data_IF_343212782850
#
_entry.id   IF_343212782850
#
_cell.length_a   1.000
_cell.length_b   1.000
_cell.length_c   1.000
_cell.angle_alpha   90.00
_cell.angle_beta   90.00
_cell.angle_gamma   90.00
#
_symmetry.space_group_name_H-M   'P 1'
#
loop_
_entity.id
_entity.type
_entity.pdbx_description
1 polymer ?
#
# COMPACT_ATOMS: atom_id res chain seq x y z
N UNK A 1 7.43 -2.70 11.90
CA UNK A 1 7.39 -3.78 11.43
C UNK A 1 8.06 -4.78 10.91
N UNK A 2 9.18 -5.96 10.99
CA UNK A 2 10.14 -6.16 9.93
C UNK A 2 9.63 -7.59 10.10
N UNK A 3 9.79 -8.40 8.82
CA UNK A 3 9.86 -9.59 8.98
C UNK A 3 10.32 -11.06 9.63
N UNK A 4 11.79 -10.31 9.69
CA UNK A 4 12.30 -11.35 11.38
C UNK A 4 11.49 -11.06 12.60
N UNK A 5 10.96 -9.76 12.78
CA UNK A 5 10.19 -10.27 13.86
C UNK A 5 8.67 -11.25 13.98
N UNK A 6 8.12 -10.89 12.62
CA UNK A 6 6.88 -11.30 12.13
C UNK A 6 7.49 -12.76 12.25
N UNK A 7 8.80 -13.66 11.96
CA UNK A 7 8.57 -14.97 12.22
C UNK A 7 9.11 -15.02 13.10
N UNK A 8 9.60 -14.84 14.17
CA UNK A 8 10.40 -15.39 15.36
C UNK A 8 9.36 -15.24 16.53
N UNK A 9 9.03 -14.21 16.19
CA UNK A 9 7.58 -13.86 17.38
C UNK A 9 6.15 -12.99 16.59
N UNK A 10 5.13 -14.02 16.01
CA UNK A 10 4.38 -13.01 15.09
C UNK A 10 3.46 -12.64 16.57
N UNK A 11 3.18 -13.01 17.51
CA UNK A 11 2.54 -12.61 18.49
C UNK A 11 3.07 -10.55 18.72
N UNK A 12 4.13 -10.30 18.75
CA UNK A 12 4.81 -8.85 18.87
C UNK A 12 4.08 -8.28 17.52
N UNK A 13 4.19 -8.79 16.62
CA UNK A 13 3.51 -8.04 15.02
C UNK A 13 2.05 -7.90 15.55
N UNK A 14 1.32 -8.98 15.20
CA UNK A 14 -0.22 -8.85 15.72
C UNK A 14 -0.71 -7.92 16.74
N UNK A 15 -0.07 -8.03 17.88
CA UNK A 15 -0.54 -7.07 19.03
C UNK A 15 -0.33 -5.55 18.51
N UNK A 16 1.02 -5.40 17.09
CA UNK A 16 1.20 -4.01 16.73
C UNK A 16 0.47 -3.72 15.95
N UNK A 17 0.18 -4.53 15.04
CA UNK A 17 -1.06 -4.54 14.58
C UNK A 17 -1.80 -3.95 14.61
N UNK A 18 -3.05 -4.88 15.83
CA UNK A 18 -4.26 -4.49 15.80
C UNK A 18 -4.91 -3.64 15.81
N UNK A 19 -4.64 -2.33 16.33
CA UNK A 19 -4.87 -1.41 16.57
C UNK A 19 -5.07 -0.46 15.29
N UNK A 20 -4.24 -0.72 14.18
CA UNK A 20 -3.74 -0.31 12.88
C UNK A 20 -4.95 -1.32 12.10
N UNK A 21 -4.97 -2.39 12.06
CA UNK A 21 -5.90 -3.10 11.51
C UNK A 21 -7.36 -2.75 11.63
N UNK A 22 -7.28 -2.57 12.53
CA UNK A 22 -9.14 -1.64 13.61
C UNK A 22 -9.64 -0.36 12.34
N UNK A 23 -8.46 0.52 12.57
CA UNK A 23 -8.33 2.02 12.30
C UNK A 23 -8.55 1.65 10.54
N UNK A 24 -8.21 0.68 9.85
CA UNK A 24 -7.81 0.46 8.35
C UNK A 24 -8.77 -0.16 8.02
N UNK A 25 -9.93 -1.12 8.76
CA UNK A 25 -11.74 -1.54 8.59
C UNK A 25 -12.49 -0.48 8.72
N UNK A 26 -11.97 0.28 9.58
CA UNK A 26 -13.33 1.37 10.30
C UNK A 26 -12.98 2.57 9.12
N UNK A 27 -11.95 3.05 8.22
CA UNK A 27 -11.59 3.73 7.55
C UNK A 27 -12.66 3.73 6.01
N UNK A 28 -13.29 4.83 5.95
CA UNK A 28 -13.80 5.47 4.99
C UNK A 28 -13.01 7.02 3.89
N UNK A 29 -13.35 6.43 2.43
CA UNK A 29 -12.51 7.14 1.54
C UNK A 29 -13.26 8.83 2.19
N UNK A 30 -11.76 9.82 2.07
CA UNK A 30 -11.63 10.88 2.21
C UNK A 30 -12.15 12.15 0.96
N UNK A 31 -12.11 13.24 1.38
CA UNK A 31 -12.20 14.06 0.22
C UNK A 31 -11.63 14.13 -1.41
N UNK A 32 -10.03 13.57 -0.95
CA UNK A 32 -9.23 13.62 -1.80
C UNK A 32 -9.27 12.00 -2.20
N UNK A 33 -9.37 10.71 -2.01
CA UNK A 33 -9.63 9.70 -2.38
C UNK A 33 -10.44 9.68 -3.55
N UNK A 34 -11.44 10.49 -3.67
CA UNK A 34 -13.19 10.85 -4.14
C UNK A 34 -12.60 11.81 -5.31
N UNK A 35 -11.99 12.82 -4.81
CA UNK A 35 -11.53 13.28 -6.35
C UNK A 35 -10.46 12.76 -7.08
N UNK A 36 -9.45 12.26 -6.73
CA UNK A 36 -8.67 11.28 -7.67
C UNK A 36 -9.16 10.22 -8.16
N UNK A 37 -10.48 9.62 -7.60
CA UNK A 37 -11.22 8.68 -8.43
C UNK A 37 -12.03 8.78 -9.36
N UNK A 38 -12.17 10.57 -9.33
CA UNK A 38 -13.22 10.83 -10.48
C UNK A 38 -12.13 11.45 -11.73
N UNK A 39 -11.43 12.06 -11.24
CA UNK A 39 -10.24 12.35 -12.01
C UNK A 39 -9.45 11.52 -13.11
N UNK A 40 -9.68 10.05 -12.46
CA UNK A 40 -9.49 8.47 -12.95
C UNK A 40 -10.55 8.49 -13.60
N UNK A 41 -11.66 8.77 -13.57
CA UNK A 41 -13.17 8.01 -14.30
C UNK A 41 -12.95 8.72 -15.76
N UNK A 42 -12.61 10.41 -15.32
CA UNK A 42 -12.54 11.51 -16.45
C UNK A 42 -11.32 11.47 -17.22
N UNK A 43 -10.14 10.52 -16.94
CA UNK A 43 -9.60 9.84 -18.15
C UNK A 43 -8.12 11.30 -17.99
N UNK A 44 -7.96 11.87 -16.73
CA UNK A 44 -7.16 12.75 -16.58
C UNK A 44 -6.04 12.15 -15.38
N UNK A 45 -6.16 11.34 -14.83
CA UNK A 45 -5.32 10.34 -13.81
C UNK A 45 -5.78 8.80 -14.54
N UNK A 46 -4.52 8.26 -15.13
CA UNK A 46 -4.35 7.31 -15.85
C UNK A 46 -3.66 5.98 -14.59
N UNK A 47 -2.95 6.22 -13.61
CA UNK A 47 -2.63 4.78 -12.86
C UNK A 47 -2.82 5.67 -11.31
N UNK A 48 -2.60 5.26 -10.31
CA UNK A 48 -1.98 5.74 -8.78
C UNK A 48 -1.33 4.93 -8.60
N UNK A 49 -0.71 5.69 -7.69
CA UNK A 49 0.71 4.53 -7.28
C UNK A 49 0.74 4.90 -5.77
N UNK A 50 0.23 3.73 -4.82
CA UNK A 50 0.20 3.89 -3.45
C UNK A 50 1.24 3.53 -2.59
N UNK A 51 1.83 3.85 -1.40
CA UNK A 51 2.04 3.27 -0.20
C UNK A 51 1.17 2.81 0.65
N UNK A 52 0.33 3.39 0.49
CA UNK A 52 -0.59 2.74 2.13
C UNK A 52 -1.19 1.31 1.77
N UNK A 53 -2.03 0.57 2.49
CA UNK A 53 -2.23 -0.69 2.35
C UNK A 53 -3.81 -0.38 3.06
N UNK A 54 -4.54 0.66 2.88
CA UNK A 54 -5.55 0.77 3.68
C UNK A 54 -7.05 0.59 2.52
N UNK A 55 -6.68 -0.01 1.49
CA UNK A 55 -7.43 0.15 0.02
C UNK A 55 -8.46 1.06 -0.24
N UNK A 56 -8.45 2.49 0.21
CA UNK A 56 -8.97 3.40 0.56
C UNK A 56 -9.20 4.14 -1.19
N UNK A 57 -8.08 4.02 -1.89
CA UNK A 57 -8.48 4.10 -3.22
C UNK A 57 -9.26 3.40 -4.07
N UNK A 58 -9.20 2.22 -3.89
CA UNK A 58 -10.20 1.24 -4.56
C UNK A 58 -11.92 1.62 -3.85
N UNK A 59 -11.80 1.34 -2.66
CA UNK A 59 -13.06 1.86 -1.70
C UNK A 59 -14.08 3.36 -2.61
N UNK A 60 -12.76 4.33 -2.53
CA UNK A 60 -13.15 5.59 -3.40
C UNK A 60 -13.49 5.27 -4.98
N UNK A 61 -13.28 4.13 -5.83
CA UNK A 61 -14.22 3.57 -6.83
C UNK A 61 -12.53 3.77 -7.77
N UNK A 62 -11.67 3.96 -7.35
CA UNK A 62 -10.16 3.94 -8.56
C UNK A 62 -9.95 2.55 -8.63
N UNK A 63 -9.76 2.40 -10.35
CA UNK A 63 -9.48 0.99 -10.74
C UNK A 63 -7.70 0.85 -11.06
N UNK A 64 -6.94 1.77 -11.26
CA UNK A 64 -5.66 1.36 -11.81
C UNK A 64 -4.95 1.62 -10.52
N UNK A 65 -5.42 1.00 -9.36
CA UNK A 65 -4.30 0.98 -8.16
C UNK A 65 -3.01 0.12 -7.95
N UNK A 66 -1.59 1.18 -7.71
CA UNK A 66 -0.66 0.19 -7.60
C UNK A 66 -0.33 0.24 -6.31
N UNK A 67 -0.26 -0.83 -5.58
CA UNK A 67 -0.29 -0.85 -4.15
C UNK A 67 1.11 -1.32 -4.01
N UNK A 68 2.06 -0.46 -3.84
CA UNK A 68 3.26 -0.94 -4.13
C UNK A 68 4.17 -1.61 -2.51
N UNK A 69 3.32 -1.46 -1.29
CA UNK A 69 3.90 -1.80 0.07
C UNK A 69 2.84 -3.08 0.09
N UNK A 70 2.00 -3.41 -1.11
CA UNK A 70 1.11 -5.13 -0.48
C UNK A 70 -0.37 -4.22 0.00
N UNK A 71 -1.01 -5.28 0.13
CA UNK A 71 -2.78 -4.57 0.52
C UNK A 71 -3.53 -5.71 1.72
N UNK A 72 -3.83 -5.12 2.61
CA UNK A 72 -4.94 -5.44 3.44
C UNK A 72 -5.74 -6.72 2.88
N UNK A 73 -6.09 -6.82 1.85
CA UNK A 73 -6.96 -7.59 1.17
C UNK A 73 -6.86 -9.07 1.38
N UNK A 74 -5.41 -9.78 1.25
CA UNK A 74 -5.07 -11.15 1.38
C UNK A 74 -4.17 -11.08 2.28
N UNK A 75 -4.27 -12.30 2.90
CA UNK A 75 -3.41 -13.62 3.68
C UNK A 75 -2.66 -14.40 2.77
N UNK A 76 -1.67 -14.87 3.18
CA UNK A 76 -0.77 -15.59 3.08
C UNK A 76 -0.05 -16.76 3.67
N UNK A 77 -0.37 -17.84 3.98
CA UNK A 77 -0.06 -18.65 4.88
C UNK A 77 1.59 -18.57 4.78
N UNK A 78 2.25 -18.99 6.27
CA UNK A 78 3.85 -18.95 5.97
C UNK A 78 4.59 -19.84 5.31
N UNK A 79 3.93 -21.15 5.49
CA UNK A 79 4.57 -22.08 5.70
C UNK A 79 4.05 -22.75 3.64
N UNK A 80 2.39 -23.18 4.00
CA UNK A 80 1.86 -24.03 2.77
C UNK A 80 2.14 -22.83 1.59
N UNK A 81 2.12 -21.39 1.67
CA UNK A 81 1.89 -20.59 0.64
C UNK A 81 0.58 -20.11 0.01
N UNK A 82 -0.35 -21.12 1.08
CA UNK A 82 -1.86 -21.12 0.21
C UNK A 82 -2.56 -19.26 0.97
N UNK A 83 -3.25 -19.10 -0.23
CA UNK A 83 -3.39 -17.64 0.09
C UNK A 83 -4.92 -17.44 -0.15
N UNK A 84 -5.44 -16.78 0.94
CA UNK A 84 -6.90 -16.28 1.13
C UNK A 84 -7.13 -15.47 1.18
N UNK A 85 -8.17 -14.80 1.39
CA UNK A 85 -8.96 -12.92 1.41
C UNK A 85 -9.05 -13.00 2.56
N UNK A 86 -8.75 -11.92 2.68
CA UNK A 86 -8.33 -11.39 4.63
C UNK A 86 -9.70 -10.77 5.54
N UNK A 87 -10.46 -11.18 5.00
CA UNK A 87 -11.96 -10.19 5.65
C UNK A 87 -12.47 -10.58 6.71
N UNK A 88 -12.41 -12.09 6.25
CA UNK A 88 -12.96 -13.07 7.77
C UNK A 88 -12.00 -12.76 8.54
N UNK A 89 -10.42 -13.18 8.59
CA UNK A 89 -9.58 -13.47 9.41
C UNK A 89 -9.18 -12.11 10.11
N UNK A 90 -9.84 -11.18 9.25
CA UNK A 90 -9.23 -9.45 10.01
C UNK A 90 -10.49 -9.19 11.03
N UNK A 91 -11.52 -9.59 10.54
CA UNK A 91 -12.41 -9.09 11.78
C UNK A 91 -12.37 -10.14 13.06
N UNK A 92 -12.43 -11.44 12.42
CA UNK A 92 -12.04 -12.15 13.86
C UNK A 92 -11.07 -11.66 15.00
N UNK A 93 -9.88 -11.07 14.36
CA UNK A 93 -8.33 -10.65 14.85
C UNK A 93 -8.58 -9.42 15.31
N UNK A 94 -9.58 -8.65 14.68
CA UNK A 94 -9.90 -7.50 15.21
C UNK A 94 -10.72 -7.60 16.59
N UNK A 95 -11.67 -8.30 16.00
CA UNK A 95 -12.65 -8.26 17.89
C UNK A 95 -11.85 -9.05 18.89
N UNK A 96 -11.47 -10.45 18.62
CA UNK A 96 -11.19 -11.34 19.77
C UNK A 96 -9.53 -11.18 20.07
N UNK A 97 -8.56 -11.08 18.89
CA UNK A 97 -6.95 -10.73 18.94
C UNK A 97 -6.87 -12.19 18.63
N UNK A 98 -7.36 -13.29 18.53
CA UNK A 98 -6.55 -14.26 17.79
C UNK A 98 -6.17 -14.32 16.54
N UNK A 99 -5.02 -14.77 16.49
CA UNK A 99 -4.07 -14.87 15.45
C UNK A 99 -4.74 -15.57 14.53
N UNK A 100 -4.48 -14.87 13.02
CA UNK A 100 -4.93 -15.49 11.93
C UNK A 100 -4.23 -16.83 11.77
N UNK A 101 -4.80 -18.21 11.51
CA UNK A 101 -3.89 -19.67 11.38
C UNK A 101 -4.88 -19.98 10.27
N UNK A 102 -3.66 -20.83 9.13
CA UNK A 102 -3.97 -21.13 7.92
C UNK A 102 -4.95 -22.66 8.26
N UNK A 103 -6.40 -22.61 7.29
CA UNK A 103 -7.16 -23.81 7.49
C UNK A 103 -6.88 -25.38 7.36
N UNK A 104 -5.64 -24.72 6.30
CA UNK A 104 -4.90 -26.30 5.72
C UNK A 104 -3.86 -26.80 6.28
N UNK A 105 -2.95 -25.82 6.73
CA UNK A 105 -1.18 -26.57 7.68
C UNK A 105 -1.61 -25.88 8.95
N UNK A 106 -2.27 -25.05 9.66
CA UNK A 106 -2.55 -24.56 10.77
C UNK A 106 -1.46 -23.60 11.05
N UNK A 107 -0.17 -23.14 10.42
CA UNK A 107 0.19 -22.24 10.56
C UNK A 107 -0.27 -20.70 10.37
N UNK A 108 0.60 -19.67 11.06
CA UNK A 108 0.56 -18.47 10.73
C UNK A 108 0.03 -17.92 9.97
N UNK A 109 -0.84 -17.13 9.18
CA UNK A 109 -1.61 -16.16 8.69
C UNK A 109 -0.59 -14.90 8.03
N UNK A 110 0.08 -14.66 7.13
CA UNK A 110 0.64 -13.17 7.12
C UNK A 110 -0.41 -12.48 6.42
N UNK A 111 -0.97 -11.01 6.77
CA UNK A 111 -1.03 -10.22 6.11
C UNK A 111 -0.03 -9.91 4.85
N UNK A 112 -0.94 -9.60 3.16
CA UNK A 112 -0.10 -9.49 2.12
C UNK A 112 0.45 -7.90 1.73
N UNK A 113 0.55 -7.51 3.11
CA UNK A 113 1.50 -5.97 3.32
C UNK A 113 2.82 -6.39 3.17
N UNK A 114 3.57 -5.32 2.66
CA UNK A 114 5.48 -5.55 2.27
C UNK A 114 5.67 -5.13 3.89
N UNK A 115 6.63 -6.16 4.50
CA UNK A 115 7.41 -5.43 6.18
C UNK A 115 9.10 -4.98 5.49
N UNK A 116 9.16 -4.59 6.29
CA UNK A 116 10.74 -4.39 6.26
C UNK A 116 11.63 -5.47 6.32
N UNK A 117 12.46 -5.56 5.60
CA UNK A 117 13.36 -6.71 4.95
C UNK A 117 12.89 -7.44 3.87
N UNK A 118 11.47 -7.20 3.49
CA UNK A 118 10.81 -7.93 2.32
C UNK A 118 11.06 -7.07 0.76
N UNK A 119 11.03 -7.70 0.26
CA UNK A 119 11.18 -7.25 -1.67
C UNK A 119 9.79 -6.67 -2.13
N UNK A 120 9.75 -5.47 -2.24
CA UNK A 120 8.60 -4.90 -3.25
C UNK A 120 7.82 -6.06 -4.51
N UNK A 121 6.57 -6.00 -4.35
CA UNK A 121 5.88 -6.95 -5.24
C UNK A 121 6.41 -6.63 -6.39
N UNK A 122 7.28 -7.55 -7.35
CA UNK A 122 8.14 -6.81 -8.43
C UNK A 122 6.93 -6.86 -9.67
N UNK A 123 5.86 -7.73 -10.07
CA UNK A 123 4.85 -7.15 -10.48
C UNK A 123 4.48 -5.99 -10.63
N UNK A 124 4.11 -5.37 -9.48
CA UNK A 124 3.40 -4.12 -8.94
C UNK A 124 4.32 -3.18 -9.08
N UNK A 125 5.53 -3.13 -8.78
CA UNK A 125 7.04 -2.52 -8.82
C UNK A 125 6.88 -1.91 -10.30
N UNK A 126 6.95 -3.10 -10.94
CA UNK A 126 7.42 -2.52 -12.23
C UNK A 126 6.32 -2.22 -13.50
N UNK A 127 5.19 -2.28 -12.93
CA UNK A 127 3.75 -1.45 -13.47
C UNK A 127 4.19 -0.15 -13.10
N UNK A 128 3.91 0.40 -11.61
CA UNK A 128 4.22 1.48 -11.20
C UNK A 128 5.95 2.13 -11.87
N UNK A 129 6.89 1.54 -11.78
CA UNK A 129 7.69 2.12 -12.55
C UNK A 129 7.67 2.33 -13.96
N UNK A 130 6.81 1.76 -14.81
CA UNK A 130 6.85 1.80 -16.13
C UNK A 130 5.59 3.26 -16.22
N UNK A 131 4.75 3.85 -15.59
CA UNK A 131 3.10 4.43 -15.51
C UNK A 131 4.36 5.64 -15.13
N UNK A 132 5.20 5.69 -14.07
CA UNK A 132 6.09 7.10 -13.85
C UNK A 132 7.21 6.91 -14.90
N UNK A 133 7.54 6.25 -16.03
CA UNK A 133 8.65 6.45 -17.13
C UNK A 133 7.39 7.46 -18.20
N UNK A 134 5.94 6.89 -18.37
CA UNK A 134 5.39 7.53 -19.68
C UNK A 134 4.54 8.23 -19.13
N UNK A 135 4.37 9.10 -17.68
CA UNK A 135 3.48 10.36 -17.49
C UNK A 135 4.03 11.62 -18.10
N UNK A 136 3.29 12.70 -18.24
CA UNK A 136 3.74 13.92 -18.67
C UNK A 136 3.44 14.64 -17.43
N UNK A 137 3.01 14.67 -16.74
CA UNK A 137 2.30 15.21 -15.12
C UNK A 137 2.64 13.87 -13.96
N UNK A 138 3.65 13.96 -13.28
CA UNK A 138 3.34 13.91 -11.63
C UNK A 138 2.50 14.22 -10.48
N UNK A 139 1.54 13.89 -10.04
CA UNK A 139 0.83 14.38 -8.64
C UNK A 139 1.52 13.95 -7.83
N UNK A 140 2.00 14.33 -6.65
CA UNK A 140 2.66 13.34 -5.34
C UNK A 140 1.54 14.24 -4.29
N UNK A 141 0.72 13.31 -3.30
CA UNK A 141 0.25 13.98 -2.21
C UNK A 141 -0.18 13.01 -1.16
N UNK A 142 0.05 13.94 0.10
CA UNK A 142 0.73 13.97 1.41
C UNK A 142 1.38 12.37 1.42
N UNK A 143 2.78 12.71 0.95
CA UNK A 143 4.02 11.63 0.89
C UNK A 143 5.03 12.47 1.92
N UNK A 144 5.66 11.96 2.44
CA UNK A 144 6.72 12.97 3.05
C UNK A 144 8.51 11.86 1.83
N UNK A 145 7.86 11.17 1.44
CA UNK A 145 9.54 10.88 0.04
C UNK A 145 10.15 10.47 0.81
N UNK A 146 10.55 9.41 2.17
CA UNK A 146 11.31 9.33 2.64
C UNK A 146 11.65 7.79 2.54
N UNK A 147 10.63 6.86 1.93
CA UNK A 147 11.00 5.90 1.94
C UNK A 147 11.53 5.13 0.84
N UNK A 148 12.44 4.38 0.90
CA UNK A 148 13.03 3.79 -0.30
C UNK A 148 12.05 2.44 -0.78
N UNK A 149 12.32 2.10 -2.05
CA UNK A 149 12.85 2.99 -3.25
C UNK A 149 11.51 3.91 -4.07
N UNK A 150 10.49 3.78 -3.23
CA UNK A 150 9.49 4.47 -3.90
C UNK A 150 9.85 6.22 -3.81
N UNK A 151 10.57 6.33 -3.30
CA UNK A 151 11.04 8.04 -2.86
C UNK A 151 11.33 8.20 -4.28
N UNK A 152 12.28 7.08 -5.08
CA UNK A 152 13.01 7.78 -6.17
C UNK A 152 11.99 7.89 -7.24
N UNK A 153 10.73 7.65 -7.50
CA UNK A 153 9.67 7.69 -8.59
C UNK A 153 9.63 9.09 -9.48
N UNK A 154 9.54 10.22 -8.34
CA UNK A 154 9.75 11.61 -8.60
C UNK A 154 10.61 11.88 -9.58
N UNK A 155 11.73 11.50 -8.84
CA UNK A 155 12.93 11.76 -9.76
C UNK A 155 13.17 11.36 -10.95
N UNK A 156 12.74 9.73 -11.08
CA UNK A 156 12.52 9.22 -12.33
C UNK A 156 11.54 9.75 -13.41
N UNK A 157 10.19 10.35 -12.96
CA UNK A 157 9.12 11.02 -13.46
C UNK A 157 9.92 12.14 -13.84
N UNK A 158 10.61 13.02 -13.59
CA UNK A 158 11.54 14.42 -14.09
C UNK A 158 12.44 14.10 -15.36
N UNK A 159 13.03 12.99 -14.97
CA UNK A 159 13.92 12.41 -15.46
C UNK A 159 13.71 11.76 -17.17
N UNK A 160 12.13 11.68 -17.58
CA UNK A 160 11.59 11.81 -18.37
C UNK A 160 10.89 12.66 -18.59
N UNK A 161 10.86 13.83 -18.22
CA UNK A 161 9.94 14.43 -18.96
C UNK A 161 8.95 15.37 -17.82
N UNK A 162 8.25 14.30 -17.36
CA UNK A 162 7.60 14.98 -16.76
C UNK A 162 7.17 16.21 -15.87
N UNK A 163 5.84 16.87 -15.79
CA UNK A 163 6.16 17.79 -14.68
C UNK A 163 5.46 17.65 -13.57
N UNK A 164 5.93 18.08 -12.48
CA UNK A 164 5.26 17.71 -11.17
C UNK A 164 4.44 18.47 -10.35
N UNK A 165 3.49 18.53 -9.38
CA UNK A 165 2.60 19.23 -8.45
C UNK A 165 3.10 18.69 -7.25
N UNK A 166 3.00 19.35 -6.29
CA UNK A 166 3.37 18.34 -4.64
C UNK A 166 1.78 19.02 -3.94
N UNK A 167 1.42 17.93 -3.58
CA UNK A 167 -0.06 18.66 -2.42
C UNK A 167 0.78 17.57 -0.91
N UNK A 168 1.29 18.44 0.15
CA UNK A 168 1.94 18.00 0.80
C UNK A 168 1.61 18.96 2.43
N UNK A 169 1.50 18.42 3.44
CA UNK A 169 1.60 19.42 4.48
C UNK A 169 2.49 19.69 5.10
N UNK A 170 3.89 18.97 4.73
CA UNK A 170 5.39 19.19 5.45
C UNK A 170 6.17 19.25 3.78
N UNK A 171 7.55 19.96 4.00
CA UNK A 171 8.26 19.95 2.90
C UNK A 171 8.89 19.01 2.70
N UNK A 172 9.33 18.45 1.13
CA UNK A 172 9.78 17.80 0.78
C UNK A 172 10.94 18.14 0.47
N UNK A 173 12.42 16.86 0.32
CA UNK A 173 13.17 17.10 -0.78
C UNK A 173 13.42 17.13 -2.06
N UNK A 174 12.04 17.38 -2.74
CA UNK A 174 12.19 17.75 -3.76
C UNK A 174 11.42 18.67 -4.65
N UNK A 175 10.75 19.69 -3.49
CA UNK A 175 9.59 20.59 -3.65
C UNK A 175 10.24 21.79 -4.53
N UNK A 176 11.82 21.88 -4.84
CA UNK A 176 12.39 23.11 -5.45
C UNK A 176 12.27 22.54 -6.95
N UNK A 177 11.67 21.44 -7.37
CA UNK A 177 11.58 20.81 -8.90
C UNK A 177 10.27 20.39 -8.93
N UNK A 178 9.40 21.09 -8.22
CA UNK A 178 7.73 20.93 -8.39
C UNK A 178 7.66 21.91 -9.15
#
# INVERSE_FOLDING_TARGET
ASLSVFRITPSKFFNWFRPMAKTIYEAAPNPAHLALAELEKRGYIQEIITQNIDVLHQKAGSKNVHEVHGTTLGMTCTSCYEKFESERFLINYIETGEIPLCSSCKQTLKPDVILFEEQLPVKIWNRAAKAIKNCDLLIVVGSSLEVKPVSNLPYSALAHGAKMIIINQSPTYIDSRA
#
